data_IF_730698652537
#
_entry.id   IF_730698652537
#
_cell.length_a   1.000
_cell.length_b   1.000
_cell.length_c   1.000
_cell.angle_alpha   90.00
_cell.angle_beta   90.00
_cell.angle_gamma   90.00
#
_symmetry.space_group_name_H-M   'P 1'
#
loop_
_entity.id
_entity.type
_entity.pdbx_description
1 polymer ?
#
# COMPACT_ATOMS: atom_id res chain seq x y z
N UNK A 1 -6.30 -31.37 -70.29
CA UNK A 1 -7.11 -31.55 -69.18
C UNK A 1 -5.79 -30.88 -68.58
N UNK A 2 -5.66 -29.72 -67.65
CA UNK A 2 -5.20 -29.12 -66.68
C UNK A 2 -6.68 -28.57 -65.98
N UNK A 3 -6.81 -29.19 -64.88
CA UNK A 3 -7.60 -28.83 -63.84
C UNK A 3 -6.66 -28.31 -62.65
N UNK A 4 -6.93 -26.41 -63.03
CA UNK A 4 -6.89 -25.90 -61.88
C UNK A 4 -7.83 -26.03 -60.80
N UNK A 5 -7.38 -26.65 -59.53
CA UNK A 5 -8.54 -26.58 -58.60
C UNK A 5 -8.31 -24.67 -57.90
N UNK A 6 -9.41 -24.28 -58.05
CA UNK A 6 -9.52 -23.29 -57.58
C UNK A 6 -10.13 -23.09 -56.20
N UNK A 7 -9.23 -22.88 -55.00
CA UNK A 7 -9.68 -22.93 -53.44
C UNK A 7 -9.87 -21.53 -52.97
N UNK A 8 -11.22 -20.92 -53.70
CA UNK A 8 -11.81 -19.81 -52.88
C UNK A 8 -11.72 -19.77 -51.39
N UNK A 9 -11.16 -18.74 -51.13
CA UNK A 9 -11.24 -18.36 -49.53
C UNK A 9 -12.84 -17.91 -49.43
N UNK A 10 -13.31 -18.87 -48.86
CA UNK A 10 -14.56 -18.67 -48.16
C UNK A 10 -15.28 -16.84 -47.39
N UNK A 11 -14.45 -16.20 -47.85
CA UNK A 11 -14.53 -15.08 -46.96
C UNK A 11 -14.10 -13.55 -47.64
N UNK A 12 -13.48 -14.01 -48.82
CA UNK A 12 -12.80 -12.49 -50.02
C UNK A 12 -13.47 -11.79 -50.40
N UNK A 13 -14.96 -11.61 -50.14
CA UNK A 13 -15.89 -10.74 -50.52
C UNK A 13 -16.51 -10.16 -49.37
N UNK A 14 -15.95 -10.27 -47.68
CA UNK A 14 -16.97 -9.71 -46.85
C UNK A 14 -15.53 -8.40 -46.15
N UNK A 15 -16.68 -7.38 -45.99
CA UNK A 15 -15.94 -6.27 -46.12
C UNK A 15 -15.71 -6.63 -44.50
N UNK A 16 -14.83 -6.73 -43.73
CA UNK A 16 -14.20 -7.27 -42.33
C UNK A 16 -15.22 -6.27 -41.23
N UNK A 17 -15.52 -4.81 -41.65
CA UNK A 17 -16.44 -3.86 -40.94
C UNK A 17 -17.87 -4.07 -41.10
N UNK A 18 -18.35 -4.81 -41.86
CA UNK A 18 -19.95 -5.18 -41.92
C UNK A 18 -20.29 -6.29 -40.90
N UNK A 19 -18.93 -7.06 -40.64
CA UNK A 19 -19.25 -8.13 -39.60
C UNK A 19 -19.01 -7.83 -37.92
N UNK A 20 -19.61 -6.41 -37.72
CA UNK A 20 -19.62 -5.70 -36.93
C UNK A 20 -18.71 -5.70 -35.38
N UNK A 21 -17.15 -5.60 -35.94
CA UNK A 21 -16.10 -5.45 -35.40
C UNK A 21 -16.18 -5.08 -33.82
N UNK A 22 -16.99 -4.64 -33.01
CA UNK A 22 -17.50 -4.70 -31.85
C UNK A 22 -16.59 -5.91 -30.73
N UNK A 23 -15.81 -5.71 -29.75
CA UNK A 23 -15.41 -6.63 -28.96
C UNK A 23 -16.79 -6.77 -28.10
N UNK A 24 -16.96 -8.32 -28.30
CA UNK A 24 -18.50 -8.59 -27.48
C UNK A 24 -18.86 -8.21 -26.32
N UNK A 25 -18.17 -7.70 -25.68
CA UNK A 25 -18.10 -6.84 -24.39
C UNK A 25 -17.77 -5.46 -24.28
N UNK A 26 -17.37 -4.42 -24.85
CA UNK A 26 -17.31 -2.90 -25.25
C UNK A 26 -18.61 -2.31 -24.41
N UNK A 27 -19.52 -2.96 -23.85
CA UNK A 27 -20.52 -2.01 -23.35
C UNK A 27 -21.12 -2.37 -21.94
N UNK A 28 -20.31 -3.49 -21.57
CA UNK A 28 -20.45 -4.19 -20.37
C UNK A 28 -19.54 -3.61 -19.46
N UNK A 29 -19.40 -2.66 -18.45
CA UNK A 29 -18.36 -3.06 -17.20
C UNK A 29 -18.18 -3.97 -16.51
N UNK A 30 -17.28 -4.77 -17.26
CA UNK A 30 -16.37 -5.59 -17.04
C UNK A 30 -15.37 -5.52 -15.36
N UNK A 31 -15.87 -5.76 -14.89
CA UNK A 31 -15.14 -5.48 -13.46
C UNK A 31 -14.19 -6.27 -13.77
N UNK A 32 -13.02 -5.43 -13.45
CA UNK A 32 -11.21 -5.43 -13.69
C UNK A 32 -11.13 -6.50 -12.89
N UNK A 33 -10.79 -7.70 -13.47
CA UNK A 33 -10.87 -9.27 -13.03
C UNK A 33 -9.59 -9.20 -12.27
N UNK A 34 -9.53 -9.20 -10.97
CA UNK A 34 -8.51 -9.14 -10.25
C UNK A 34 -7.49 -10.41 -10.81
N UNK A 35 -6.63 -10.15 -10.81
CA UNK A 35 -5.08 -11.01 -10.80
C UNK A 35 -5.44 -11.65 -9.86
N UNK A 36 -5.61 -13.30 -9.88
CA UNK A 36 -5.33 -14.15 -9.01
C UNK A 36 -3.74 -14.73 -8.95
N UNK A 37 -2.70 -13.21 -8.89
CA UNK A 37 -1.75 -13.59 -8.86
C UNK A 37 -0.39 -13.55 -7.91
N UNK A 38 0.55 -13.69 -7.34
CA UNK A 38 1.21 -13.51 -6.49
C UNK A 38 1.47 -12.14 -5.67
N UNK A 39 1.17 -10.76 -6.45
CA UNK A 39 1.44 -9.94 -5.67
C UNK A 39 0.14 -8.80 -5.49
N UNK A 40 -1.32 -9.86 -5.86
CA UNK A 40 -2.26 -9.41 -5.54
C UNK A 40 -3.10 -10.28 -4.23
N UNK A 41 -2.29 -10.44 -3.91
CA UNK A 41 -2.76 -12.24 -2.72
C UNK A 41 -3.57 -11.37 -1.10
N UNK A 42 -2.53 -10.33 -0.73
CA UNK A 42 -2.96 -9.71 -0.01
C UNK A 42 -3.40 -8.23 -0.16
N UNK A 43 -4.37 -7.69 0.96
CA UNK A 43 -4.66 -6.17 0.52
C UNK A 43 -3.87 -5.43 2.17
N UNK A 44 -3.57 -4.38 2.61
CA UNK A 44 -3.02 -3.62 3.12
C UNK A 44 -3.61 -2.15 3.35
N UNK A 45 -3.81 -1.60 4.53
CA UNK A 45 -4.42 -0.03 4.46
C UNK A 45 -2.81 0.78 4.79
N UNK A 46 -2.71 1.28 3.75
CA UNK A 46 -1.61 2.32 3.53
C UNK A 46 -1.90 3.85 4.20
N UNK A 47 -1.38 4.25 5.30
CA UNK A 47 -0.99 5.71 5.18
C UNK A 47 -0.23 6.45 5.64
N UNK A 48 -0.52 7.50 4.69
CA UNK A 48 0.75 8.38 4.65
C UNK A 48 1.12 9.30 5.55
N UNK A 49 2.85 9.87 6.02
CA UNK A 49 2.87 10.03 7.00
C UNK A 49 4.09 11.25 6.62
N UNK A 50 4.20 12.13 7.34
CA UNK A 50 5.10 13.18 7.09
C UNK A 50 6.13 13.76 8.41
N UNK A 51 6.37 14.43 7.86
CA UNK A 51 7.79 14.53 9.03
C UNK A 51 6.98 15.72 9.33
N UNK A 52 7.04 16.29 10.87
CA UNK A 52 6.75 17.57 11.79
C UNK A 52 7.43 17.79 12.65
N UNK A 53 8.35 19.27 12.14
CA UNK A 53 9.68 19.63 13.23
C UNK A 53 8.69 20.80 14.13
N UNK A 54 9.20 20.90 15.31
CA UNK A 54 8.83 21.89 16.19
C UNK A 54 9.47 22.16 17.16
N UNK A 55 10.04 23.35 17.40
CA UNK A 55 10.85 24.10 18.35
C UNK A 55 11.21 22.56 19.58
N UNK A 56 10.20 21.64 19.98
CA UNK A 56 10.49 21.18 20.49
C UNK A 56 11.26 19.62 20.55
N UNK A 57 11.40 19.26 19.18
CA UNK A 57 11.64 18.26 18.24
C UNK A 57 11.53 17.91 16.96
N UNK A 58 11.40 16.69 16.72
CA UNK A 58 10.68 16.21 14.90
C UNK A 58 9.67 14.62 15.51
N UNK A 59 9.00 15.15 15.35
CA UNK A 59 7.78 13.82 14.93
C UNK A 59 7.48 13.45 13.56
N UNK A 60 6.76 12.77 13.38
CA UNK A 60 5.71 12.03 12.20
C UNK A 60 4.69 11.97 12.80
N UNK A 61 3.64 13.00 11.67
CA UNK A 61 2.51 12.75 11.82
C UNK A 61 1.58 12.24 10.45
N UNK A 62 0.07 11.72 10.65
CA UNK A 62 -0.55 11.22 9.16
C UNK A 62 -1.22 12.57 8.47
N UNK A 63 -0.33 12.29 7.21
CA UNK A 63 -0.88 13.13 6.23
C UNK A 63 -2.29 13.59 6.21
N UNK A 64 -2.30 14.68 5.86
CA UNK A 64 -4.00 15.98 5.52
C UNK A 64 -4.39 16.52 3.90
N UNK A 65 -5.08 16.00 3.67
CA UNK A 65 -5.25 17.57 2.41
C UNK A 65 -6.02 18.15 2.69
N UNK A 66 -6.65 19.00 2.43
CA UNK A 66 -7.35 20.33 2.44
C UNK A 66 -8.40 20.02 1.12
N UNK A 67 -9.58 20.29 0.82
CA UNK A 67 -10.29 19.89 0.18
C UNK A 67 -9.78 20.90 -1.31
N UNK A 68 -9.59 21.68 -1.37
CA UNK A 68 -8.73 21.62 -2.56
C UNK A 68 -7.42 20.79 -3.03
N UNK A 69 -7.27 19.65 -2.52
CA UNK A 69 -6.36 18.66 -2.73
C UNK A 69 -4.57 18.90 -2.39
N UNK A 70 -4.44 20.34 -1.54
CA UNK A 70 -3.16 20.65 -0.85
C UNK A 70 -3.07 19.98 0.36
N UNK A 71 -1.50 19.65 -0.05
CA UNK A 71 -0.66 19.29 1.76
C UNK A 71 -1.53 20.20 3.05
N UNK A 72 -2.26 20.10 3.87
CA UNK A 72 -2.55 20.62 5.07
C UNK A 72 -1.44 20.78 6.03
N UNK A 73 -1.58 21.96 6.51
CA UNK A 73 -0.62 22.02 7.51
C UNK A 73 -0.85 21.39 9.15
N UNK A 74 0.19 20.29 9.51
CA UNK A 74 -0.37 19.93 10.81
C UNK A 74 -1.04 20.65 11.69
N UNK A 75 -0.24 21.81 11.82
CA UNK A 75 -1.08 22.51 13.23
C UNK A 75 -2.20 22.59 12.96
N UNK A 76 -2.52 23.37 11.64
CA UNK A 76 -4.10 23.60 11.99
C UNK A 76 -5.28 22.30 11.87
N UNK A 77 -4.66 21.37 11.32
CA UNK A 77 -5.37 19.73 11.43
C UNK A 77 -5.23 19.13 13.45
N UNK A 78 -4.29 19.61 13.39
CA UNK A 78 -3.93 19.23 14.96
C UNK A 78 -5.04 20.09 16.08
N UNK A 79 -5.08 21.72 15.62
CA UNK A 79 -5.99 22.62 16.36
C UNK A 79 -7.72 22.28 15.72
N UNK A 80 -7.74 22.08 14.68
CA UNK A 80 -9.55 21.10 14.06
C UNK A 80 -9.75 20.45 15.29
N UNK A 81 -9.00 19.41 14.81
CA UNK A 81 -9.37 18.58 16.12
C UNK A 81 -9.00 18.38 17.80
N UNK A 82 -8.62 19.51 17.70
CA UNK A 82 -8.78 19.84 19.12
C UNK A 82 -9.83 20.43 19.63
N UNK A 83 -10.69 21.42 19.11
CA UNK A 83 -11.62 22.44 19.44
C UNK A 83 -12.79 21.78 19.18
N UNK A 84 -12.90 20.16 18.89
CA UNK A 84 -13.88 19.38 19.26
C UNK A 84 -14.77 18.79 18.18
N UNK A 85 -15.27 19.63 17.20
CA UNK A 85 -15.86 19.27 16.36
C UNK A 85 -14.82 18.47 15.13
N UNK A 86 -14.65 16.65 15.71
CA UNK A 86 -13.98 16.17 14.79
C UNK A 86 -14.63 15.79 13.34
N UNK A 87 -16.24 16.01 13.26
CA UNK A 87 -16.85 16.00 11.98
C UNK A 87 -16.65 17.49 11.39
N UNK A 88 -16.26 18.51 11.59
CA UNK A 88 -16.36 19.35 11.09
C UNK A 88 -14.63 19.31 10.20
N UNK A 89 -13.59 18.66 11.70
CA UNK A 89 -11.96 18.70 11.14
C UNK A 89 -12.29 17.38 9.62
N UNK A 90 -13.08 15.98 9.63
CA UNK A 90 -13.40 15.37 8.28
C UNK A 90 -13.43 15.78 7.33
N UNK A 91 -14.73 16.84 7.70
CA UNK A 91 -15.01 17.52 6.50
C UNK A 91 -14.31 18.27 5.80
N UNK A 92 -13.08 18.87 6.37
CA UNK A 92 -12.21 19.71 6.36
C UNK A 92 -11.07 19.38 5.73
N UNK A 93 -10.61 17.98 6.14
CA UNK A 93 -9.87 17.45 5.81
C UNK A 93 -9.68 16.00 5.07
N UNK A 94 -8.90 15.35 4.31
CA UNK A 94 -8.76 13.93 3.63
C UNK A 94 -7.58 13.28 4.31
N UNK A 95 -7.64 12.31 4.80
CA UNK A 95 -6.49 11.27 5.32
C UNK A 95 -6.37 11.12 4.13
N UNK A 96 -4.65 10.63 4.00
CA UNK A 96 -3.77 10.11 2.50
C UNK A 96 -3.36 8.73 3.32
N UNK A 97 -5.07 7.90 2.91
CA UNK A 97 -5.34 6.36 3.75
C UNK A 97 -5.64 5.42 2.04
N UNK A 98 -5.08 4.64 2.07
CA UNK A 98 -5.33 3.91 0.91
C UNK A 98 -5.61 2.50 1.30
N UNK A 99 -6.22 1.51 0.35
CA UNK A 99 -5.94 0.47 0.27
C UNK A 99 -5.16 -0.34 -1.00
N UNK A 100 -4.09 -1.01 -0.74
CA UNK A 100 -2.92 -1.23 -1.46
C UNK A 100 -3.04 -2.62 -1.59
N UNK A 101 -3.16 -3.39 -2.98
CA UNK A 101 -2.94 -4.91 -2.83
C UNK A 101 -1.54 -4.94 -3.10
N UNK A 102 -1.02 -6.51 -3.01
CA UNK A 102 0.36 -6.81 -2.82
C UNK A 102 0.80 -8.23 -2.20
N UNK A 103 1.30 -8.76 -1.80
CA UNK A 103 2.29 -9.66 -1.27
C UNK A 103 3.31 -9.53 0.27
N UNK A 104 2.35 -10.39 1.41
CA UNK A 104 3.01 -9.59 2.15
C UNK A 104 3.21 -10.78 2.49
N UNK A 105 5.31 -10.44 2.89
CA UNK A 105 6.04 -12.01 2.75
C UNK A 105 6.51 -11.41 4.11
N UNK A 106 6.14 -13.16 5.22
CA UNK A 106 6.90 -12.77 6.27
C UNK A 106 8.40 -13.13 6.46
N UNK A 107 9.14 -12.58 6.79
CA UNK A 107 10.37 -13.08 6.48
C UNK A 107 10.33 -14.09 8.00
N UNK A 108 11.00 -15.41 8.01
CA UNK A 108 11.77 -15.92 9.23
C UNK A 108 12.79 -15.37 9.42
N UNK A 109 13.14 -14.85 10.79
CA UNK A 109 13.58 -14.48 11.09
C UNK A 109 15.08 -14.72 10.57
N UNK A 110 15.74 -13.56 10.12
CA UNK A 110 17.42 -13.62 10.31
C UNK A 110 17.65 -14.22 11.58
N UNK A 111 18.09 -15.06 11.43
CA UNK A 111 19.06 -15.66 12.03
C UNK A 111 20.29 -15.43 11.82
N UNK A 112 20.81 -13.74 12.78
CA UNK A 112 21.67 -13.47 13.21
C UNK A 112 21.57 -13.62 14.60
N UNK A 113 22.28 -15.02 15.51
CA UNK A 113 23.93 -14.88 15.79
C UNK A 113 24.21 -13.63 16.08
N UNK A 114 23.51 -12.89 17.28
CA UNK A 114 24.64 -12.29 18.22
C UNK A 114 24.19 -13.42 19.26
N UNK A 115 25.33 -13.59 19.11
CA UNK A 115 26.19 -14.94 20.68
C UNK A 115 25.02 -14.00 21.66
N UNK A 116 24.81 -15.05 22.15
CA UNK A 116 24.28 -14.54 24.13
C UNK A 116 25.48 -14.86 24.09
N UNK A 117 26.15 -13.50 24.48
CA UNK A 117 27.00 -12.93 25.18
C UNK A 117 26.39 -13.41 26.76
N UNK A 118 26.86 -13.81 27.72
CA UNK A 118 26.04 -14.55 28.99
C UNK A 118 25.89 -13.21 30.06
N UNK A 119 26.04 -12.29 29.44
CA UNK A 119 25.98 -10.91 30.20
C UNK A 119 24.93 -10.10 29.54
N UNK A 120 24.00 -10.20 28.37
CA UNK A 120 22.74 -9.63 28.44
C UNK A 120 21.42 -9.48 28.87
N UNK A 121 20.98 -8.35 29.98
CA UNK A 121 19.97 -8.26 30.59
C UNK A 121 18.91 -8.34 29.99
N UNK A 122 18.11 -9.42 30.11
CA UNK A 122 16.68 -10.01 29.65
C UNK A 122 15.48 -9.06 30.52
N UNK A 123 15.59 -8.68 31.20
CA UNK A 123 14.67 -7.84 31.85
C UNK A 123 13.66 -6.74 31.20
N UNK A 124 12.42 -7.06 31.12
CA UNK A 124 12.06 -5.63 30.20
C UNK A 124 12.19 -4.47 30.75
N UNK A 125 12.80 -3.72 30.61
CA UNK A 125 12.63 -2.37 30.89
C UNK A 125 11.89 -1.44 30.27
N UNK A 126 11.16 -0.39 30.94
CA UNK A 126 10.03 0.42 30.71
C UNK A 126 10.31 0.93 29.54
N UNK A 127 11.49 1.26 29.20
CA UNK A 127 11.76 2.21 27.98
C UNK A 127 12.74 1.45 27.14
N UNK A 128 13.26 0.25 27.37
CA UNK A 128 14.86 0.43 26.37
C UNK A 128 14.75 -1.64 26.16
N UNK A 129 13.41 -2.11 26.09
CA UNK A 129 13.96 -3.76 26.18
C UNK A 129 13.85 -4.24 24.84
N UNK A 130 14.61 -5.27 24.38
CA UNK A 130 14.68 -5.90 22.90
C UNK A 130 13.07 -6.26 22.33
N UNK A 131 12.79 -4.82 21.33
CA UNK A 131 11.85 -4.63 20.52
C UNK A 131 11.89 -6.08 19.73
N UNK A 132 10.75 -6.60 19.37
CA UNK A 132 10.50 -7.81 18.98
C UNK A 132 10.57 -7.08 17.40
N UNK A 133 11.87 -7.73 16.40
CA UNK A 133 12.02 -7.12 15.91
C UNK A 133 11.32 -8.32 14.36
N UNK A 134 9.63 -8.29 14.36
CA UNK A 134 9.44 -8.52 13.59
C UNK A 134 8.84 -8.00 12.48
N UNK A 135 10.51 -8.32 11.06
CA UNK A 135 10.37 -7.33 9.88
C UNK A 135 9.82 -8.50 9.46
N UNK A 136 8.62 -8.24 8.31
CA UNK A 136 7.70 -8.20 7.30
C UNK A 136 8.76 -7.64 5.75
N UNK A 137 8.50 -8.45 4.13
CA UNK A 137 8.85 -7.83 3.29
C UNK A 137 7.74 -7.81 2.49
N UNK A 138 7.64 -5.99 2.39
CA UNK A 138 6.02 -6.09 0.69
C UNK A 138 6.75 -6.45 -0.41
N UNK A 139 5.94 -6.86 -0.90
CA UNK A 139 5.64 -6.86 -2.80
C UNK A 139 4.27 -5.96 -3.11
N UNK A 140 4.26 -4.80 -3.47
CA UNK A 140 3.46 -4.16 -4.05
C UNK A 140 3.44 -3.61 -5.93
N UNK A 141 2.63 -4.31 -6.66
CA UNK A 141 2.72 -3.60 -8.16
C UNK A 141 3.04 -2.12 -8.06
N UNK A 142 2.14 -1.56 -6.98
CA UNK A 142 2.05 0.10 -7.05
C UNK A 142 2.17 0.68 -5.87
N UNK A 143 3.47 1.81 -5.01
CA UNK A 143 3.27 2.27 -4.08
C UNK A 143 3.58 3.97 -4.38
N UNK A 144 2.94 4.44 -3.94
CA UNK A 144 3.52 5.90 -3.38
C UNK A 144 4.05 6.05 -2.41
N UNK A 145 4.19 5.65 -1.43
CA UNK A 145 4.46 5.64 0.18
C UNK A 145 5.79 5.77 0.04
N UNK A 146 6.58 6.71 1.38
CA UNK A 146 7.72 7.11 1.34
C UNK A 146 8.40 6.06 2.67
N UNK A 147 9.18 6.13 3.09
CA UNK A 147 10.16 5.51 4.41
C UNK A 147 9.09 6.24 5.53
N UNK A 148 8.18 7.16 5.86
CA UNK A 148 8.21 7.67 6.79
C UNK A 148 6.61 6.67 6.53
N UNK A 149 6.21 6.54 5.93
CA UNK A 149 4.90 5.95 5.03
C UNK A 149 4.57 4.68 6.34
N UNK A 150 3.63 4.49 7.33
CA UNK A 150 2.87 3.24 7.56
C UNK A 150 1.60 2.43 7.04
N UNK A 151 1.43 1.28 7.34
CA UNK A 151 -0.08 -0.05 7.04
C UNK A 151 -0.12 -0.31 7.90
N UNK A 152 -1.16 -1.09 7.87
CA UNK A 152 -2.26 -2.07 8.69
C UNK A 152 -2.79 -3.06 7.79
N UNK A 153 -2.19 -4.53 8.65
CA UNK A 153 -2.10 -5.67 8.18
C UNK A 153 -2.16 -6.77 8.80
N UNK A 154 -3.78 -7.78 9.04
CA UNK A 154 -4.14 -8.45 10.23
C UNK A 154 -4.04 -7.92 11.44
N UNK A 155 -4.46 -6.79 11.94
CA UNK A 155 -4.82 -5.89 12.88
C UNK A 155 -3.58 -5.32 13.35
N UNK A 156 -1.93 -5.96 12.81
CA UNK A 156 -1.11 -5.32 13.17
C UNK A 156 -0.36 -4.14 12.49
N UNK A 157 0.31 -2.80 12.91
CA UNK A 157 0.53 -1.89 12.31
C UNK A 157 2.53 -2.07 11.87
N UNK A 158 2.74 -1.78 10.66
CA UNK A 158 4.03 -1.70 10.32
C UNK A 158 4.29 -0.46 9.49
N UNK A 159 5.65 0.17 10.14
CA UNK A 159 6.69 1.16 9.60
C UNK A 159 6.74 0.96 8.67
N UNK A 160 7.42 1.73 7.36
CA UNK A 160 8.41 1.55 6.48
C UNK A 160 9.96 1.27 7.09
N UNK A 161 11.03 0.31 6.62
CA UNK A 161 12.42 0.48 7.36
C UNK A 161 12.81 0.25 6.29
N UNK A 162 13.43 1.62 5.36
CA UNK A 162 14.40 1.94 3.91
C UNK A 162 13.43 2.57 3.16
N UNK A 163 14.25 3.12 2.08
CA UNK A 163 13.49 3.03 0.69
C UNK A 163 12.53 1.86 -0.39
N UNK A 164 11.65 2.73 -0.65
CA UNK A 164 10.78 1.64 -1.07
C UNK A 164 11.86 1.08 -2.58
N UNK A 165 12.09 0.23 -3.20
CA UNK A 165 13.08 -0.15 -4.29
C UNK A 165 11.99 -0.85 -5.31
N UNK A 166 12.08 0.02 -6.62
CA UNK A 166 11.13 -0.77 -8.05
C UNK A 166 12.32 -1.50 -8.48
N UNK A 167 11.24 -2.78 -8.71
CA UNK A 167 12.03 -3.65 -9.41
C UNK A 167 11.49 -4.13 -10.85
N UNK A 168 12.07 -3.26 -11.86
CA UNK A 168 11.63 -3.88 -13.25
C UNK A 168 11.89 -5.54 -13.90
N UNK A 169 12.24 -6.16 -13.23
CA UNK A 169 12.74 -7.53 -13.80
C UNK A 169 12.32 -8.90 -13.60
N UNK A 170 11.15 -8.86 -14.62
CA UNK A 170 10.56 -10.16 -15.36
C UNK A 170 8.81 -10.20 -15.51
N UNK A 171 8.71 -9.79 -16.70
CA UNK A 171 7.48 -9.86 -17.25
C UNK A 171 6.81 -8.61 -16.74
N UNK A 172 6.01 -8.60 -17.59
CA UNK A 172 4.80 -7.36 -17.28
C UNK A 172 4.15 -7.02 -15.91
N UNK A 173 3.99 -8.86 -15.77
CA UNK A 173 3.13 -9.71 -14.51
C UNK A 173 3.77 -9.24 -12.96
N UNK A 174 4.95 -8.89 -12.96
CA UNK A 174 6.20 -9.28 -11.74
C UNK A 174 6.92 -8.20 -11.45
N UNK A 175 6.56 -7.03 -12.42
CA UNK A 175 6.93 -5.36 -11.85
C UNK A 175 6.36 -5.01 -10.88
N UNK A 176 7.15 -5.06 -9.51
CA UNK A 176 6.85 -4.62 -8.33
C UNK A 176 7.93 -2.92 -7.29
N UNK A 177 7.16 -3.07 -6.58
CA UNK A 177 8.26 -2.19 -5.20
C UNK A 177 8.76 -3.29 -4.17
N UNK A 178 9.57 -2.88 -4.23
CA UNK A 178 9.97 -4.27 -2.61
C UNK A 178 10.57 -2.97 -1.26
N UNK A 179 9.95 -3.32 -0.55
CA UNK A 179 10.47 -2.50 0.66
C UNK A 179 10.23 -3.75 1.85
N UNK A 180 11.37 -3.42 3.01
CA UNK A 180 11.07 -3.94 4.19
C UNK A 180 10.62 -2.79 5.11
N UNK A 181 9.35 -3.95 6.06
CA UNK A 181 8.84 -2.94 7.14
C UNK A 181 9.11 -3.55 8.39
N UNK A 182 8.68 -2.96 9.30
CA UNK A 182 9.09 -3.29 10.70
C UNK A 182 7.92 -2.78 11.71
N UNK A 183 7.18 -4.23 12.36
CA UNK A 183 6.03 -4.14 13.43
C UNK A 183 5.98 -3.22 14.24
N UNK A 184 5.44 -2.63 14.44
CA UNK A 184 5.14 -1.14 15.70
C UNK A 184 4.76 -1.70 16.50
N UNK A 185 5.21 -2.06 18.08
CA UNK A 185 4.98 -2.45 19.35
C UNK A 185 3.88 -2.09 19.46
N UNK A 186 2.84 -3.30 20.29
CA UNK A 186 1.22 -3.29 20.17
C UNK A 186 1.00 -1.90 22.02
N UNK A 187 1.85 -2.37 22.37
CA UNK A 187 1.87 -1.13 23.88
C UNK A 187 2.29 -0.02 23.57
N UNK A 188 3.04 0.18 22.51
CA UNK A 188 3.34 1.68 21.99
C UNK A 188 2.16 2.15 21.26
N UNK A 189 1.08 1.20 20.54
CA UNK A 189 -0.18 1.34 19.78
C UNK A 189 -1.20 1.44 20.81
N UNK A 190 -1.25 1.03 21.86
CA UNK A 190 -2.71 0.50 22.90
C UNK A 190 -2.14 1.93 23.82
N UNK A 191 -1.23 2.02 24.32
CA UNK A 191 -0.91 3.70 24.76
C UNK A 191 -1.17 5.15 24.34
N UNK A 192 -0.79 5.18 22.37
CA UNK A 192 -0.90 5.97 21.59
C UNK A 192 -2.55 6.20 20.80
N UNK A 193 -3.63 4.90 21.41
CA UNK A 193 -4.76 4.66 20.83
C UNK A 193 -4.93 4.91 19.24
N UNK A 194 -3.76 4.43 18.43
CA UNK A 194 -3.70 4.32 17.38
C UNK A 194 -4.12 3.30 16.96
N UNK A 195 -5.44 3.28 16.23
CA UNK A 195 -6.71 2.58 15.59
C UNK A 195 -5.81 2.26 13.76
N UNK A 196 -6.07 1.04 13.00
CA UNK A 196 -6.45 1.37 11.82
C UNK A 196 -7.06 2.35 11.18
N UNK A 197 -6.59 3.28 10.27
CA UNK A 197 -7.68 4.27 9.91
C UNK A 197 -8.14 3.34 8.37
N UNK A 198 -9.48 4.32 8.59
CA UNK A 198 -10.56 3.81 7.46
C UNK A 198 -10.48 4.47 6.07
N UNK A 199 -9.91 3.98 4.97
CA UNK A 199 -9.60 5.00 3.16
C UNK A 199 -10.98 5.75 3.20
N UNK A 200 -10.55 6.91 3.13
CA UNK A 200 -11.64 7.99 3.04
C UNK A 200 -12.80 7.58 1.75
N UNK A 201 -14.09 7.95 1.37
CA UNK A 201 -14.76 7.06 0.01
C UNK A 201 -14.05 8.06 -0.89
N UNK A 202 -14.52 7.05 -1.97
CA UNK A 202 -13.66 7.51 -3.29
C UNK A 202 -12.60 7.66 -3.14
N UNK A 203 -11.18 7.33 -2.33
CA UNK A 203 -10.05 6.95 -2.25
C UNK A 203 -9.35 5.64 -3.27
N UNK A 204 -8.60 5.93 -4.27
CA UNK A 204 -8.06 4.87 -4.98
C UNK A 204 -7.55 3.66 -4.27
N UNK A 205 -7.61 2.36 -4.71
CA UNK A 205 -7.14 1.43 -4.40
C UNK A 205 -5.75 1.08 -5.22
N UNK A 206 -4.52 0.98 -4.81
CA UNK A 206 -3.32 0.85 -5.62
C UNK A 206 -3.37 -0.70 -6.14
N UNK A 207 -2.57 -0.68 -7.02
CA UNK A 207 -2.12 -2.16 -7.98
C UNK A 207 -3.57 -2.94 -8.14
N UNK A 208 -3.95 -2.41 -8.77
CA UNK A 208 -5.78 -2.98 -9.66
C UNK A 208 -5.26 -2.94 -10.93
#
# INVERSE_FOLDING_TARGET
MSDDFDLGHLFDCDDLSALGGGHLYDSEPVDKQKPDDLLHRDVIVFEGMMPWVTCHGSTTVPKYFAADGSLADPRLVSDAFRSGSQSEALSAYTADVHKVYCCVVGRTQKNSVMSENWAQDTTPDKHGGNREMNQVKVLAPEWHGDFYSRFWFNGSCFEVDGSPVYLPHSSDMAKHYEFPARRVYAAELAHNKVSPPVPPEGAETWGM
#
